data_IF_311849188423
#
_entry.id   IF_311849188423
#
_cell.length_a   1.000
_cell.length_b   1.000
_cell.length_c   1.000
_cell.angle_alpha   90.00
_cell.angle_beta   90.00
_cell.angle_gamma   90.00
#
_symmetry.space_group_name_H-M   'P 1'
#
loop_
_entity.id
_entity.type
_entity.pdbx_description
1 polymer ?
#
# COMPACT_ATOMS: atom_id res chain seq x y z
N UNK A 1 8.19 -7.17 -8.93
CA UNK A 1 7.08 -6.77 -9.38
C UNK A 1 6.35 -5.79 -8.19
N UNK A 2 6.16 -4.27 -8.45
CA UNK A 2 5.64 -3.77 -6.89
C UNK A 2 4.21 -3.05 -7.99
N UNK A 3 2.71 -3.80 -7.57
CA UNK A 3 1.66 -3.59 -8.14
C UNK A 3 0.69 -2.08 -7.32
N UNK A 4 0.00 -1.23 -7.68
CA UNK A 4 -0.97 -0.18 -6.97
C UNK A 4 -1.95 -0.76 -7.59
N UNK A 5 -3.34 -1.17 -6.80
CA UNK A 5 -4.55 -1.57 -7.39
C UNK A 5 -5.72 -0.12 -6.69
N UNK A 6 -4.85 0.96 -7.16
CA UNK A 6 -6.38 1.99 -6.49
C UNK A 6 -5.03 3.47 -7.29
N UNK A 7 -4.26 3.27 -8.09
CA UNK A 7 -3.99 4.22 -9.26
C UNK A 7 -2.45 4.74 -8.56
N UNK A 8 -2.29 5.73 -9.19
CA UNK A 8 -0.80 6.05 -8.89
C UNK A 8 -0.79 6.47 -7.44
N UNK A 9 0.37 6.63 -7.27
CA UNK A 9 1.19 6.42 -5.99
C UNK A 9 1.16 8.18 -5.57
N UNK A 10 1.31 8.67 -4.29
CA UNK A 10 2.10 9.81 -4.05
C UNK A 10 2.96 10.26 -4.93
N UNK A 11 3.06 11.49 -5.53
CA UNK A 11 4.45 12.34 -6.34
C UNK A 11 5.91 11.67 -5.61
N UNK A 12 6.39 11.58 -4.42
CA UNK A 12 7.52 11.28 -4.14
C UNK A 12 7.75 9.94 -3.66
N UNK A 13 6.81 8.82 -3.99
CA UNK A 13 6.69 7.61 -4.19
C UNK A 13 7.07 7.39 -5.86
N UNK A 14 6.81 8.39 -7.09
CA UNK A 14 7.31 8.18 -8.35
C UNK A 14 8.46 8.23 -8.54
N UNK A 15 9.30 8.85 -7.65
CA UNK A 15 10.49 8.92 -7.95
C UNK A 15 11.42 7.51 -7.21
N UNK A 16 10.75 7.54 -5.86
CA UNK A 16 11.42 6.31 -5.11
C UNK A 16 11.17 4.99 -6.30
N UNK A 17 9.61 4.67 -6.33
CA UNK A 17 9.87 3.04 -7.18
C UNK A 17 10.35 3.71 -8.72
N UNK A 18 10.66 4.83 -9.01
CA UNK A 18 10.98 4.78 -10.60
C UNK A 18 10.31 5.16 -11.27
N UNK A 19 8.79 5.54 -11.84
CA UNK A 19 7.99 5.99 -12.43
C UNK A 19 8.46 7.37 -13.19
N UNK A 20 8.89 7.97 -12.33
CA UNK A 20 10.17 9.13 -12.97
C UNK A 20 11.19 8.74 -12.26
N UNK A 21 12.25 8.85 -13.58
CA UNK A 21 13.67 8.42 -13.33
C UNK A 21 14.54 9.45 -12.11
N UNK A 22 14.97 8.75 -11.08
CA UNK A 22 14.98 9.20 -10.32
C UNK A 22 16.25 7.97 -9.49
N UNK A 23 17.67 8.56 -9.44
CA UNK A 23 19.07 7.97 -8.94
C UNK A 23 18.74 7.61 -7.34
N UNK A 24 19.14 6.04 -7.36
CA UNK A 24 18.45 5.10 -5.99
C UNK A 24 16.82 4.57 -6.21
N UNK A 25 16.37 4.87 -7.05
CA UNK A 25 15.31 3.97 -7.57
C UNK A 25 15.19 3.03 -7.54
N UNK A 26 13.89 2.34 -7.40
CA UNK A 26 13.89 0.92 -7.10
C UNK A 26 14.01 0.21 -8.54
N UNK A 27 13.55 1.33 -9.36
CA UNK A 27 13.72 0.72 -11.20
C UNK A 27 15.17 0.21 -11.11
N UNK A 28 16.01 1.02 -10.65
CA UNK A 28 17.40 0.73 -10.82
C UNK A 28 17.51 -0.26 -10.28
N UNK A 29 17.35 -1.30 -9.33
CA UNK A 29 17.47 -2.44 -8.97
C UNK A 29 16.64 -3.96 -10.01
N UNK A 30 15.92 -3.15 -10.57
CA UNK A 30 15.14 -3.88 -11.45
C UNK A 30 13.70 -4.52 -10.87
N UNK A 31 13.00 -3.34 -10.28
CA UNK A 31 11.86 -3.57 -9.61
C UNK A 31 11.36 -2.81 -10.55
N UNK A 32 10.17 -3.82 -11.18
CA UNK A 32 9.05 -3.18 -12.47
C UNK A 32 7.81 -2.82 -10.81
N UNK A 33 7.40 -1.85 -11.70
CA UNK A 33 5.98 -1.28 -11.42
C UNK A 33 4.36 -1.48 -11.92
N UNK A 34 3.89 -1.62 -12.02
CA UNK A 34 2.26 -1.32 -12.52
C UNK A 34 1.50 -1.19 -11.65
N UNK A 35 0.11 -0.70 -12.22
CA UNK A 35 -0.73 0.05 -11.68
C UNK A 35 -2.72 -0.27 -12.24
N UNK A 36 -3.45 -0.21 -11.52
CA UNK A 36 -4.54 -0.41 -12.07
C UNK A 36 -5.75 0.91 -11.14
N UNK A 37 -6.27 1.81 -12.30
CA UNK A 37 -6.66 2.70 -11.80
C UNK A 37 -8.20 2.78 -11.35
N UNK A 38 -8.66 3.35 -10.38
CA UNK A 38 -9.97 3.50 -9.76
C UNK A 38 -11.38 3.45 -10.94
N UNK A 39 -12.18 3.00 -10.91
CA UNK A 39 -13.58 3.28 -12.02
C UNK A 39 -13.85 4.50 -11.44
N UNK A 40 -14.65 5.23 -12.51
CA UNK A 40 -15.05 6.60 -12.17
C UNK A 40 -15.88 7.03 -11.31
N UNK A 41 -16.53 5.90 -10.75
CA UNK A 41 -17.28 5.94 -9.39
C UNK A 41 -16.40 5.66 -8.30
N UNK A 42 -15.53 5.84 -8.37
CA UNK A 42 -14.31 5.50 -7.01
C UNK A 42 -14.38 3.97 -6.54
N UNK A 43 -14.39 2.88 -7.23
CA UNK A 43 -14.76 1.75 -7.10
C UNK A 43 -13.25 1.19 -7.31
N UNK A 44 -13.07 -0.46 -7.07
CA UNK A 44 -11.93 -0.73 -7.48
C UNK A 44 -12.11 -1.81 -8.61
N UNK A 45 -11.66 -1.89 -9.28
CA UNK A 45 -11.16 -2.44 -11.15
C UNK A 45 -10.71 -3.73 -11.06
N UNK A 46 -11.56 -4.60 -10.18
CA UNK A 46 -11.43 -6.15 -9.94
C UNK A 46 -11.21 -7.08 -10.94
N UNK A 47 -11.79 -6.68 -12.37
CA UNK A 47 -11.41 -7.01 -13.17
C UNK A 47 -10.38 -6.82 -14.42
N UNK A 48 -9.10 -5.75 -13.66
CA UNK A 48 -8.53 -5.13 -14.61
C UNK A 48 -6.98 -5.62 -13.16
N UNK A 49 -7.69 -5.79 -11.70
CA UNK A 49 -6.37 -6.01 -10.82
C UNK A 49 -6.22 -7.21 -10.77
N UNK A 50 -7.33 -8.09 -11.14
CA UNK A 50 -7.04 -9.36 -11.24
C UNK A 50 -6.55 -10.00 -12.52
N UNK A 51 -5.91 -9.53 -13.87
CA UNK A 51 -5.70 -9.36 -14.85
C UNK A 51 -4.11 -9.08 -14.71
N UNK A 52 -3.40 -7.93 -13.61
CA UNK A 52 -2.63 -7.23 -13.58
C UNK A 52 -1.69 -7.69 -13.10
N UNK A 53 -2.01 -9.01 -11.56
CA UNK A 53 -1.60 -9.25 -10.91
C UNK A 53 -1.10 -10.78 -11.54
N UNK A 54 0.19 -11.33 -11.64
CA UNK A 54 1.40 -12.13 -12.37
C UNK A 54 2.25 -12.99 -11.00
N UNK A 55 2.75 -13.60 -11.96
CA UNK A 55 3.91 -14.64 -10.95
C UNK A 55 5.26 -13.59 -10.28
N UNK A 56 5.43 -12.81 -11.05
CA UNK A 56 6.33 -11.55 -10.69
C UNK A 56 5.78 -10.89 -10.05
N UNK A 57 4.10 -10.54 -9.52
CA UNK A 57 3.72 -9.18 -8.38
C UNK A 57 4.39 -10.09 -7.47
N UNK A 58 4.55 -9.02 -6.39
CA UNK A 58 5.90 -9.72 -5.25
C UNK A 58 5.22 -8.46 -3.99
N UNK A 59 4.92 -7.25 -4.08
CA UNK A 59 4.23 -6.33 -3.42
C UNK A 59 2.85 -5.89 -3.95
N UNK A 60 2.19 -5.36 -3.14
CA UNK A 60 1.07 -4.52 -3.32
C UNK A 60 1.07 -3.02 -2.90
N UNK A 61 1.03 -2.18 -3.22
CA UNK A 61 1.19 -0.66 -2.30
C UNK A 61 -0.72 -0.58 -2.53
N UNK A 62 -1.17 0.12 -1.30
CA UNK A 62 -2.41 0.40 -1.23
C UNK A 62 -2.56 1.95 -0.29
N UNK A 63 -2.53 2.86 -1.11
CA UNK A 63 -2.72 4.41 -0.92
C UNK A 63 -3.86 4.51 0.40
N UNK A 64 -4.25 4.30 1.46
CA UNK A 64 -5.22 5.04 1.58
C UNK A 64 -5.92 6.05 1.28
N UNK A 65 -4.92 6.91 2.21
CA UNK A 65 -5.14 8.93 2.07
C UNK A 65 -5.64 9.00 0.24
N UNK A 66 -6.54 10.05 -0.04
CA UNK A 66 -6.67 10.41 -1.27
C UNK A 66 -5.67 11.20 -2.19
N UNK A 67 -4.02 11.86 -1.03
CA UNK A 67 -3.25 12.24 -1.54
C UNK A 67 -4.10 13.79 -2.23
N UNK A 68 -3.37 14.64 -3.09
CA UNK A 68 -4.00 15.62 -3.99
C UNK A 68 -5.19 15.15 -5.41
N UNK A 69 -5.09 13.66 -5.18
CA UNK A 69 -6.46 12.84 -6.14
C UNK A 69 -8.01 13.78 -6.10
N UNK A 70 -8.45 13.15 -6.88
CA UNK A 70 -10.14 13.89 -6.32
C UNK A 70 -10.67 12.33 -5.87
N UNK A 71 -9.74 11.43 -6.11
CA UNK A 71 -10.76 9.83 -5.86
C UNK A 71 -11.05 9.82 -4.06
N UNK A 72 -12.14 9.22 -3.75
CA UNK A 72 -12.20 9.03 -2.11
C UNK A 72 -10.66 8.61 -1.44
N UNK A 73 -10.74 8.96 -0.44
CA UNK A 73 -10.00 8.03 0.64
C UNK A 73 -11.25 6.90 1.00
N UNK A 74 -9.78 5.68 1.19
CA UNK A 74 -10.54 4.56 1.79
C UNK A 74 -10.49 3.92 3.09
N UNK A 75 -11.72 3.48 3.46
CA UNK A 75 -11.93 3.11 4.54
C UNK A 75 -11.18 1.88 5.34
N UNK A 76 -10.85 1.07 5.77
CA UNK A 76 -10.52 0.07 6.32
C UNK A 76 -11.52 -1.26 6.02
N UNK A 77 -12.82 -1.01 6.31
CA UNK A 77 -13.11 -2.56 5.61
C UNK A 77 -13.30 -2.25 3.35
N UNK A 78 -12.94 -1.39 2.93
CA UNK A 78 -12.68 -1.03 1.74
C UNK A 78 -11.39 -1.88 1.21
N UNK A 79 -10.34 -1.35 2.32
CA UNK A 79 -8.91 -2.38 1.72
C UNK A 79 -9.14 -3.48 2.47
N UNK A 80 -9.77 -4.00 3.25
CA UNK A 80 -9.95 -5.24 3.59
C UNK A 80 -10.79 -6.46 2.23
N UNK A 81 -11.67 -5.65 2.00
CA UNK A 81 -12.61 -6.39 0.63
C UNK A 81 -11.32 -6.60 -0.45
N UNK A 82 -10.49 -5.20 -0.34
CA UNK A 82 -9.49 -5.48 -1.24
C UNK A 82 -8.53 -6.32 -1.31
N UNK A 83 -7.73 -6.32 -0.09
CA UNK A 83 -6.72 -7.62 -0.10
C UNK A 83 -7.61 -8.84 -0.09
N UNK A 84 -8.66 -8.71 0.41
CA UNK A 84 -9.06 -10.40 0.25
C UNK A 84 -9.47 -11.10 -0.56
N UNK A 85 -9.54 -9.88 -1.63
CA UNK A 85 -9.60 -10.42 -3.24
C UNK A 85 -8.27 -10.50 -3.88
N UNK A 86 -7.56 -9.84 -3.45
CA UNK A 86 -6.30 -10.26 -3.93
C UNK A 86 -5.28 -11.54 -3.62
N UNK A 87 -5.83 -11.81 -1.83
CA UNK A 87 -4.66 -12.86 -1.95
C UNK A 87 -5.75 -13.98 -2.04
N UNK A 88 -7.18 -13.67 -2.28
CA UNK A 88 -7.59 -15.19 -3.32
C UNK A 88 -6.89 -15.53 -4.64
N UNK A 89 -6.42 -14.42 -5.16
CA UNK A 89 -6.03 -14.98 -6.43
C UNK A 89 -4.57 -14.90 -5.94
N UNK A 90 -3.67 -14.58 -5.38
CA UNK A 90 -2.27 -14.53 -5.20
C UNK A 90 -1.63 -14.38 -3.84
N UNK A 91 -2.06 -15.87 -2.75
CA UNK A 91 -1.92 -16.17 -1.66
C UNK A 91 -0.63 -15.36 -0.98
N UNK A 92 0.50 -15.43 -1.58
CA UNK A 92 1.88 -15.34 -0.93
C UNK A 92 2.43 -13.82 -1.43
N UNK A 93 1.39 -12.29 -2.13
CA UNK A 93 1.33 -11.16 -2.19
C UNK A 93 1.91 -10.87 -1.06
N UNK A 94 2.75 -9.37 -0.70
CA UNK A 94 2.34 -8.71 0.42
C UNK A 94 1.67 -8.02 0.54
N UNK A 95 0.99 -7.91 1.12
CA UNK A 95 -0.33 -6.51 0.67
C UNK A 95 0.41 -5.31 2.14
N UNK A 96 0.63 -4.53 1.20
CA UNK A 96 1.48 -2.80 2.19
C UNK A 96 0.04 -1.99 2.14
N UNK A 97 -0.01 -1.28 2.96
CA UNK A 97 -1.02 0.28 3.20
C UNK A 97 0.21 0.99 3.47
N UNK A 98 0.12 1.83 2.88
CA UNK A 98 0.28 3.52 3.24
C UNK A 98 -0.54 4.00 3.95
N UNK A 99 -0.98 4.16 5.63
CA UNK A 99 -2.13 4.40 5.79
C UNK A 99 -1.78 6.20 6.64
N UNK A 100 -0.67 6.98 6.07
CA UNK A 100 -0.64 8.23 6.39
C UNK A 100 -1.83 9.07 6.79
N UNK A 101 -2.03 10.10 7.12
CA UNK A 101 -3.25 10.41 7.61
C UNK A 101 -4.70 9.67 8.06
N UNK A 102 -4.50 8.03 8.13
CA UNK A 102 -5.45 7.26 8.38
C UNK A 102 -5.29 6.82 10.02
N UNK A 103 -3.91 7.19 10.53
CA UNK A 103 -3.61 6.48 12.06
C UNK A 103 -4.87 7.02 12.93
N UNK A 104 -5.84 5.97 13.56
CA UNK A 104 -6.50 6.58 14.62
C UNK A 104 -7.49 6.85 14.30
N UNK A 105 -7.89 7.10 13.13
CA UNK A 105 -9.52 7.76 12.30
C UNK A 105 -10.82 6.42 12.60
N UNK A 106 -10.39 5.50 12.30
CA UNK A 106 -11.49 4.58 12.63
C UNK A 106 -10.99 3.48 13.61
N UNK A 107 -11.91 2.35 14.55
CA UNK A 107 -11.69 1.44 15.14
C UNK A 107 -10.96 0.56 14.82
N UNK A 108 -10.55 0.00 13.64
CA UNK A 108 -9.80 -1.00 12.92
C UNK A 108 -8.87 -0.39 12.38
N UNK A 109 -7.49 -0.80 12.42
CA UNK A 109 -6.21 -0.43 11.48
C UNK A 109 -6.46 -1.70 10.10
N UNK A 110 -5.22 -1.05 9.14
CA UNK A 110 -5.28 -2.09 8.17
C UNK A 110 -4.80 -3.22 8.41
N UNK A 111 -3.96 -3.70 9.35
CA UNK A 111 -3.26 -5.16 9.16
C UNK A 111 -4.74 -5.83 10.30
N UNK A 112 -5.55 -5.10 11.03
CA UNK A 112 -6.92 -5.82 11.34
C UNK A 112 -7.62 -6.88 10.51
N UNK A 113 -7.49 -6.28 9.03
CA UNK A 113 -8.39 -6.68 8.09
C UNK A 113 -7.17 -7.10 6.83
N UNK A 114 -6.07 -7.76 7.33
CA UNK A 114 -5.78 -8.87 6.49
C UNK A 114 -4.04 -7.85 5.53
N UNK A 115 -3.70 -6.60 6.50
CA UNK A 115 -2.33 -6.62 5.40
C UNK A 115 -1.65 -6.71 6.21
N UNK A 116 -0.36 -7.45 5.33
CA UNK A 116 0.90 -7.83 5.74
C UNK A 116 1.90 -6.70 6.56
N UNK A 117 1.47 -5.43 6.16
CA UNK A 117 2.58 -3.55 6.49
C UNK A 117 1.74 -3.02 5.98
N UNK A 118 1.80 -1.97 7.27
CA UNK A 118 1.53 -0.53 7.43
C UNK A 118 2.58 0.13 7.49
N UNK A 119 2.81 1.58 6.67
CA UNK A 119 3.54 2.33 6.85
C UNK A 119 2.63 3.85 7.08
N UNK A 120 3.52 4.65 7.95
CA UNK A 120 2.23 5.95 8.85
C UNK A 120 3.56 6.76 9.24
N UNK A 121 2.75 8.28 9.08
CA UNK A 121 3.84 8.87 8.98
C UNK A 121 3.07 9.50 10.83
N UNK A 122 3.91 9.68 11.75
CA UNK A 122 3.55 10.25 13.36
C UNK A 122 3.77 11.81 13.19
N UNK A 123 4.00 12.29 12.29
CA UNK A 123 3.80 13.96 11.95
C UNK A 123 3.00 14.67 11.70
N UNK A 124 2.02 13.35 10.81
CA UNK A 124 1.03 14.04 10.08
C UNK A 124 -0.01 13.76 10.92
N UNK A 125 -0.24 12.64 11.89
CA UNK A 125 -1.56 13.21 12.83
C UNK A 125 -1.93 13.64 13.86
N UNK A 126 -1.15 14.58 13.73
CA UNK A 126 -1.38 15.55 14.46
C UNK A 126 -1.43 15.25 16.30
N UNK A 127 -1.12 14.58 16.50
CA UNK A 127 -0.69 13.91 17.71
C UNK A 127 0.92 13.88 18.17
N UNK A 128 0.87 15.11 19.23
CA UNK A 128 2.14 15.15 19.42
C UNK A 128 3.01 14.34 20.11
N UNK A 129 2.39 13.39 20.93
CA UNK A 129 2.57 12.39 21.82
C UNK A 129 2.18 10.71 21.21
N UNK A 130 2.50 10.22 20.85
CA UNK A 130 3.05 8.62 20.46
C UNK A 130 4.49 8.07 20.78
N UNK A 131 4.68 8.20 21.45
CA UNK A 131 6.01 7.36 22.02
C UNK A 131 5.65 5.82 21.68
N UNK A 132 4.95 5.46 21.43
CA UNK A 132 4.05 4.34 21.15
C UNK A 132 4.91 3.38 19.94
N UNK A 133 5.52 2.80 20.04
CA UNK A 133 6.26 1.86 19.14
C UNK A 133 5.70 0.71 18.28
N UNK A 134 4.05 0.92 18.39
CA UNK A 134 3.23 -0.08 18.08
C UNK A 134 2.49 0.28 16.60
N UNK A 135 3.47 1.77 16.30
CA UNK A 135 2.95 1.78 14.59
C UNK A 135 3.48 0.90 13.57
N UNK A 136 4.18 -0.13 13.81
CA UNK A 136 5.17 -0.97 13.36
C UNK A 136 4.68 -2.79 13.83
N UNK A 137 3.69 -2.81 13.65
CA UNK A 137 3.64 -4.13 14.25
C UNK A 137 3.26 -5.12 12.71
N UNK A 138 4.30 -5.93 12.81
CA UNK A 138 4.71 -6.95 11.61
C UNK A 138 4.33 -7.83 11.64
N UNK A 139 3.57 -8.99 10.72
CA UNK A 139 3.33 -10.50 11.40
C UNK A 139 5.26 -10.98 11.19
N UNK A 140 5.50 -12.02 11.91
CA UNK A 140 6.74 -11.84 12.66
C UNK A 140 7.54 -12.18 10.87
N UNK A 141 6.93 -12.86 10.14
CA UNK A 141 8.05 -12.92 8.85
C UNK A 141 8.18 -11.95 7.98
N UNK A 142 7.76 -10.82 8.12
CA UNK A 142 8.77 -9.55 7.83
C UNK A 142 9.22 -8.42 8.28
N UNK A 143 9.80 -9.08 9.52
CA UNK A 143 10.77 -7.73 9.81
C UNK A 143 12.01 -8.55 9.94
N UNK A 144 12.18 -10.18 9.45
CA UNK A 144 13.47 -10.81 8.64
C UNK A 144 13.69 -10.29 7.94
N UNK A 145 13.09 -9.46 6.58
CA UNK A 145 13.49 -9.15 5.83
C UNK A 145 13.98 -7.46 5.84
N UNK A 146 14.29 -7.15 7.14
CA UNK A 146 15.08 -5.62 7.15
C UNK A 146 16.40 -5.82 7.65
N UNK A 147 16.94 -7.12 7.93
CA UNK A 147 17.95 -6.86 8.28
C UNK A 147 19.57 -7.16 7.23
N UNK A 148 18.95 -7.09 5.81
CA UNK A 148 19.16 -7.70 5.12
C UNK A 148 19.69 -6.51 3.50
N UNK A 149 19.67 -5.21 4.68
CA UNK A 149 20.15 -4.01 3.55
C UNK A 149 21.71 -3.61 4.35
#
# INVERSE_FOLDING_TARGET
>A
ELMSPVGKPYDTLEEVIGIRPSKGSLAEYGVTYSQVDLLPDGSFDYENIKKAINDRTKLVTIQRSKGYATRPTLSVTRIGELISFIKNIKPDVICMVDNCYGEFVEEKEPLEVGADMIVGSSSKSGRRTCTDRRLYRRQKECVEMQHIV
#
